data_IF_136382177278
#
_entry.id   IF_136382177278
#
_cell.length_a   1.000
_cell.length_b   1.000
_cell.length_c   1.000
_cell.angle_alpha   90.00
_cell.angle_beta   90.00
_cell.angle_gamma   90.00
#
_symmetry.space_group_name_H-M   'P 1'
#
loop_
_entity.id
_entity.type
_entity.pdbx_description
1 polymer ?
#
# COMPACT_ATOMS: atom_id res chain seq x y z
N UNK A 1 9.65 8.34 39.17
CA UNK A 1 9.00 8.91 38.34
C UNK A 1 8.35 8.16 36.90
N UNK A 2 7.29 7.39 36.72
CA UNK A 2 6.42 6.92 35.85
C UNK A 2 6.15 7.91 34.91
N UNK A 3 6.94 7.95 33.83
CA UNK A 3 6.14 8.62 32.34
C UNK A 3 5.10 7.61 31.38
N UNK A 4 4.19 8.72 31.80
CA UNK A 4 2.72 8.37 31.19
C UNK A 4 3.34 8.73 29.90
N UNK A 5 3.51 8.05 28.78
CA UNK A 5 3.23 7.91 27.37
C UNK A 5 2.00 8.11 26.87
N UNK A 6 1.43 9.67 27.09
CA UNK A 6 0.35 10.03 25.82
C UNK A 6 0.59 9.73 24.52
N UNK A 7 0.36 8.55 24.45
CA UNK A 7 0.44 8.60 22.88
C UNK A 7 -0.91 9.14 22.40
N UNK A 8 -0.71 10.21 21.68
CA UNK A 8 -1.60 10.20 20.94
C UNK A 8 -2.28 9.75 19.38
N UNK A 9 -2.99 8.73 19.72
CA UNK A 9 -3.05 7.71 18.65
C UNK A 9 -3.70 9.02 17.24
N UNK A 10 -2.82 9.18 16.46
CA UNK A 10 -3.35 9.84 14.67
C UNK A 10 -4.06 8.88 14.31
N UNK A 11 -5.28 9.89 13.94
CA UNK A 11 -6.34 9.34 12.92
C UNK A 11 -5.74 8.53 11.90
N UNK A 12 -5.82 7.25 11.77
CA UNK A 12 -5.30 6.40 11.09
C UNK A 12 -6.52 6.50 9.72
N UNK A 13 -5.74 6.86 8.58
CA UNK A 13 -5.94 7.43 6.96
C UNK A 13 -6.86 6.20 6.89
N UNK A 14 -8.07 6.75 6.45
CA UNK A 14 -8.71 5.52 5.45
C UNK A 14 -9.63 6.12 4.40
N UNK A 15 -10.09 5.15 3.53
CA UNK A 15 -9.97 6.06 1.80
C UNK A 15 -11.59 4.88 1.54
N UNK A 16 -12.62 6.03 0.64
CA UNK A 16 -13.25 4.80 0.28
C UNK A 16 -13.03 4.42 -1.34
N UNK A 17 -13.12 3.29 -1.55
CA UNK A 17 -11.99 3.22 -3.07
C UNK A 17 -13.87 2.45 -4.01
N UNK A 18 -13.39 2.63 -5.55
CA UNK A 18 -14.24 1.96 -6.14
C UNK A 18 -13.06 1.52 -6.99
N UNK A 19 -13.33 -0.10 -7.02
CA UNK A 19 -12.37 -1.04 -8.17
C UNK A 19 -13.59 -1.86 -8.77
N UNK A 20 -12.28 -2.87 -10.04
CA UNK A 20 -13.47 -3.53 -10.20
C UNK A 20 -14.43 -4.33 -9.78
N UNK A 21 -14.32 -5.05 -8.65
CA UNK A 21 -15.44 -5.78 -7.94
C UNK A 21 -16.23 -5.08 -6.99
N UNK A 22 -16.60 -3.82 -6.98
CA UNK A 22 -17.43 -2.62 -6.39
C UNK A 22 -16.04 -1.83 -5.08
N UNK A 23 -17.17 -1.26 -4.52
CA UNK A 23 -16.83 -0.38 -3.73
C UNK A 23 -16.20 -1.03 -2.47
N UNK A 24 -15.49 -0.52 -1.63
CA UNK A 24 -14.74 -1.05 -1.02
C UNK A 24 -13.54 -0.31 0.24
N UNK A 25 -13.18 0.05 1.47
CA UNK A 25 -13.02 1.00 2.46
C UNK A 25 -11.68 0.33 2.63
N UNK A 26 -10.25 0.95 2.76
CA UNK A 26 -9.52 0.71 3.73
C UNK A 26 -8.42 1.72 4.14
N UNK A 27 -7.65 0.96 4.71
CA UNK A 27 -7.40 1.93 6.30
C UNK A 27 -6.01 1.64 6.57
N UNK A 28 -5.39 3.21 7.57
CA UNK A 28 -3.94 2.77 7.65
C UNK A 28 -2.79 2.57 6.82
N UNK A 29 -1.64 1.37 6.74
CA UNK A 29 -0.80 1.15 5.84
C UNK A 29 -1.45 0.56 4.61
N UNK A 30 -2.45 0.22 4.61
CA UNK A 30 -3.59 -0.26 3.32
C UNK A 30 -4.11 0.67 2.63
N UNK A 31 -4.54 1.69 3.43
CA UNK A 31 -4.57 3.48 2.07
C UNK A 31 -3.62 3.83 1.69
N UNK A 32 -2.62 3.59 2.63
CA UNK A 32 -1.24 4.49 2.09
C UNK A 32 -0.46 3.59 0.61
N UNK A 33 -0.60 1.99 1.03
CA UNK A 33 -0.42 1.18 0.05
C UNK A 33 -1.10 1.55 -1.06
N UNK A 34 -2.67 1.31 -1.08
CA UNK A 34 -2.94 1.99 -2.37
C UNK A 34 -2.90 2.97 -3.03
N UNK A 35 -2.71 3.96 -2.57
CA UNK A 35 -2.14 5.60 -2.83
C UNK A 35 -1.48 5.63 -3.60
N UNK A 36 -0.03 5.07 -2.63
CA UNK A 36 1.23 4.61 -3.63
C UNK A 36 1.25 3.58 -5.22
N UNK A 37 0.26 2.75 -4.82
CA UNK A 37 0.19 1.89 -6.42
C UNK A 37 -0.96 2.90 -7.14
N UNK A 38 -1.81 3.52 -7.11
CA UNK A 38 -2.20 4.40 -7.58
C UNK A 38 -1.68 5.66 -8.57
N UNK A 39 -0.81 5.84 -7.61
CA UNK A 39 -0.03 7.33 -8.16
C UNK A 39 1.39 6.88 -9.00
N UNK A 40 1.87 5.38 -8.84
CA UNK A 40 2.66 4.93 -9.43
C UNK A 40 2.64 4.81 -10.50
N UNK A 41 0.98 4.28 -10.52
CA UNK A 41 0.24 3.72 -12.55
C UNK A 41 0.95 2.25 -12.54
N UNK A 42 1.60 2.49 -14.24
CA UNK A 42 2.07 1.17 -14.45
C UNK A 42 3.89 1.28 -14.11
N UNK A 43 4.58 2.03 -13.50
CA UNK A 43 5.19 2.25 -12.97
C UNK A 43 5.78 1.42 -11.22
N UNK A 44 4.42 1.08 -11.11
CA UNK A 44 4.60 0.30 -10.07
C UNK A 44 5.14 0.74 -8.97
N UNK A 45 5.59 0.83 -7.85
CA UNK A 45 6.63 0.41 -6.75
C UNK A 45 7.09 -0.88 -5.84
N UNK A 46 8.32 -0.23 -5.37
CA UNK A 46 8.90 -1.13 -4.73
C UNK A 46 9.21 -0.88 -3.18
N UNK A 47 9.28 -1.93 -2.59
CA UNK A 47 9.37 -1.77 -1.08
C UNK A 47 10.32 -0.22 -0.50
N UNK A 48 11.20 -0.35 -0.79
CA UNK A 48 12.30 1.20 -0.68
C UNK A 48 12.09 1.91 -1.21
N UNK A 49 11.58 2.48 -2.32
CA UNK A 49 10.66 3.50 -2.80
C UNK A 49 9.70 4.56 -1.64
N UNK A 50 9.23 3.73 -1.04
CA UNK A 50 8.09 3.82 -0.02
C UNK A 50 8.77 4.22 1.51
N UNK A 51 9.70 3.72 1.29
CA UNK A 51 10.62 3.42 2.87
C UNK A 51 11.37 4.65 3.37
N UNK A 52 10.64 5.10 4.46
CA UNK A 52 11.08 5.25 5.69
C UNK A 52 10.90 4.74 6.93
N UNK A 53 9.74 4.48 7.40
CA UNK A 53 9.34 3.52 8.66
C UNK A 53 8.42 2.60 8.26
N UNK A 54 7.07 3.00 7.24
CA UNK A 54 6.16 1.54 7.20
C UNK A 54 5.96 0.65 5.97
N UNK A 55 6.95 1.17 5.25
CA UNK A 55 6.83 -0.22 3.56
C UNK A 55 7.59 -1.70 3.88
N UNK A 56 7.89 -1.88 5.19
CA UNK A 56 8.49 -3.04 5.45
C UNK A 56 8.05 -3.74 5.43
N UNK A 57 6.45 -4.44 4.95
CA UNK A 57 4.98 -5.03 4.88
C UNK A 57 4.50 -4.65 3.55
N UNK A 58 5.18 -4.07 2.92
CA UNK A 58 4.60 -4.22 1.72
C UNK A 58 3.83 -5.12 1.14
N UNK A 59 4.01 -6.35 1.20
CA UNK A 59 4.03 -7.93 0.71
C UNK A 59 2.67 -8.11 1.22
N UNK A 60 2.41 -8.00 2.21
CA UNK A 60 1.46 -8.21 3.56
C UNK A 60 -0.09 -7.16 3.00
N UNK A 61 0.76 -5.68 2.50
CA UNK A 61 -0.68 -5.08 2.24
C UNK A 61 -1.19 -5.24 0.79
N UNK A 62 0.03 -5.47 0.22
CA UNK A 62 -0.99 -6.20 -1.20
C UNK A 62 -1.44 -7.48 -1.30
N UNK A 63 -1.40 -7.97 -0.72
CA UNK A 63 -2.08 -9.39 -0.39
C UNK A 63 -3.33 -9.39 0.09
N UNK A 64 -3.77 -8.10 1.30
CA UNK A 64 -4.57 -7.70 1.32
C UNK A 64 -5.72 -7.23 0.32
N UNK A 65 -5.17 -6.16 -0.07
CA UNK A 65 -5.41 -5.14 -1.40
C UNK A 65 -6.05 -6.20 -2.42
N UNK A 66 -5.13 -7.18 -2.62
CA UNK A 66 -5.84 -8.08 -3.64
C UNK A 66 -6.86 -8.99 -3.52
N UNK A 67 -6.76 -9.09 -2.60
CA UNK A 67 -8.21 -9.64 -1.12
C UNK A 67 -9.67 -8.58 -1.83
N UNK A 68 -9.36 -7.68 -2.21
CA UNK A 68 -10.71 -6.62 -2.64
C UNK A 68 -11.23 -6.82 -4.00
N UNK A 69 -10.33 -8.29 -4.67
CA UNK A 69 -10.43 -7.86 -6.04
C UNK A 69 -9.96 -6.77 -7.12
N UNK A 70 -8.39 -6.85 -6.47
CA UNK A 70 -7.66 -5.74 -7.32
C UNK A 70 -6.54 -6.60 -8.05
N UNK A 71 -6.30 -6.44 -9.28
CA UNK A 71 -5.34 -6.97 -9.72
C UNK A 71 -3.77 -6.35 -9.76
N UNK A 72 -3.00 -7.04 -8.91
CA UNK A 72 -1.63 -5.87 -8.56
C UNK A 72 -0.60 -7.27 -8.97
N UNK A 73 0.08 -6.99 -9.84
CA UNK A 73 1.15 -7.63 -10.68
C UNK A 73 2.17 -7.60 -9.48
N UNK A 74 3.38 -9.03 -9.19
CA UNK A 74 4.27 -9.05 -8.69
C UNK A 74 5.41 -8.85 -9.76
N UNK A 75 6.09 -7.96 -10.21
CA UNK A 75 7.34 -8.36 -10.78
C UNK A 75 8.97 -8.33 -10.42
N UNK A 76 9.57 -9.33 -10.33
CA UNK A 76 10.92 -9.60 -9.68
C UNK A 76 11.96 -8.95 -10.00
N UNK A 77 12.46 -7.32 -9.67
CA UNK A 77 13.75 -6.96 -10.17
C UNK A 77 15.02 -7.52 -9.13
N UNK A 78 16.02 -7.56 -10.21
CA UNK A 78 17.26 -8.48 -9.36
C UNK A 78 17.46 -6.90 -8.57
N UNK A 79 18.13 -7.40 -7.02
CA UNK A 79 18.76 -6.90 -6.28
C UNK A 79 20.53 -6.74 -7.22
N UNK A 80 20.67 -5.68 -7.38
CA UNK A 80 21.85 -5.12 -8.36
C UNK A 80 23.45 -5.38 -6.94
N UNK A 81 23.86 -6.18 -7.68
CA UNK A 81 25.84 -7.20 -7.45
C UNK A 81 26.05 -7.37 -6.03
N UNK A 82 24.42 -7.70 -5.02
CA UNK A 82 24.55 -8.37 -3.47
C UNK A 82 24.26 -9.17 -3.96
N UNK A 83 23.03 -10.03 -5.27
CA UNK A 83 22.73 -11.19 -5.25
C UNK A 83 21.02 -11.17 -4.77
N UNK A 84 20.04 -11.73 -5.02
CA UNK A 84 18.91 -12.05 -4.81
C UNK A 84 17.85 -10.92 -5.63
N UNK A 85 16.35 -10.78 -5.77
CA UNK A 85 15.32 -9.95 -5.63
C UNK A 85 14.39 -9.26 -5.23
N UNK A 86 14.14 -8.18 -5.52
CA UNK A 86 13.11 -7.22 -4.83
C UNK A 86 11.54 -7.42 -5.18
N UNK A 87 10.73 -7.24 -4.94
CA UNK A 87 9.23 -7.19 -5.43
C UNK A 87 9.06 -6.05 -5.94
N UNK A 88 8.72 -5.44 -7.26
CA UNK A 88 7.92 -4.19 -7.84
C UNK A 88 6.65 -4.82 -8.08
N UNK A 89 5.40 -3.71 -7.42
CA UNK A 89 3.95 -4.10 -7.46
C UNK A 89 3.49 -3.32 -8.22
N UNK A 90 2.77 -3.48 -9.21
CA UNK A 90 2.22 -2.62 -10.48
C UNK A 90 0.76 -3.12 -10.56
N UNK A 91 0.23 -2.23 -10.01
CA UNK A 91 -1.73 -2.31 -10.37
C UNK A 91 -2.13 -1.92 -11.49
N UNK A 92 -2.87 -3.26 -12.07
CA UNK A 92 -3.60 -2.64 -13.26
C UNK A 92 -4.67 -2.54 -13.10
N UNK A 93 -5.96 -2.73 -12.03
CA UNK A 93 -6.97 -2.50 -12.19
C UNK A 93 -7.32 -1.01 -11.87
N UNK A 94 -8.19 -0.59 -12.93
CA UNK A 94 -8.68 0.72 -12.85
C UNK A 94 -9.56 1.18 -11.37
N UNK A 95 -9.04 1.30 -10.33
CA UNK A 95 -9.36 2.21 -9.40
C UNK A 95 -9.65 3.45 -9.26
N UNK A 96 -10.51 4.13 -8.55
CA UNK A 96 -11.49 5.88 -8.40
C UNK A 96 -11.44 5.70 -6.56
N UNK A 97 -10.64 6.85 -5.89
CA UNK A 97 -10.86 7.57 -4.89
C UNK A 97 -11.66 8.20 -4.74
N UNK A 98 -13.26 7.59 -4.43
CA UNK A 98 -13.90 8.31 -3.85
C UNK A 98 -14.26 9.24 -2.74
N UNK A 99 -13.42 9.11 -1.61
CA UNK A 99 -13.04 10.18 -0.93
C UNK A 99 -12.16 9.71 0.43
N UNK A 100 -11.69 10.66 1.49
CA UNK A 100 -11.55 10.11 2.64
C UNK A 100 -12.72 9.99 3.92
N UNK A 101 -12.51 8.90 4.56
CA UNK A 101 -13.36 8.79 5.85
C UNK A 101 -13.15 8.86 6.96
N UNK A 102 -14.00 10.02 7.84
CA UNK A 102 -12.75 10.01 9.56
C UNK A 102 -13.26 8.73 9.86
#
# INVERSE_FOLDING_TARGET
MTHQYTGQRGRRKRILVRGPAGEFSVAGKDAMALEALINARKCGVIALELSNTWALRLGAYVHRLRGHGLDIETIREAHDNIGGWHARYVLHSPVTVLGEIA
#
